data_IF_271918558439
#
_entry.id   IF_271918558439
#
_cell.length_a   1.000
_cell.length_b   1.000
_cell.length_c   1.000
_cell.angle_alpha   90.00
_cell.angle_beta   90.00
_cell.angle_gamma   90.00
#
_symmetry.space_group_name_H-M   'P 1'
#
loop_
_entity.id
_entity.type
_entity.pdbx_description
1 polymer ?
#
# COMPACT_ATOMS: atom_id res chain seq x y z
N UNK A 1 -9.86 -3.47 -1.66
CA UNK A 1 -9.75 -2.39 -0.53
C UNK A 1 -9.21 -2.85 0.78
N UNK A 2 -8.09 -2.51 0.69
CA UNK A 2 -7.36 -2.14 2.29
C UNK A 2 -7.12 -1.31 3.20
N UNK A 3 -7.49 -1.84 4.34
CA UNK A 3 -7.73 -1.14 5.11
C UNK A 3 -6.54 -1.33 6.68
N UNK A 4 -6.43 -0.31 7.52
CA UNK A 4 -5.97 -0.25 8.55
C UNK A 4 -6.29 -1.46 9.81
N UNK A 5 -5.51 -2.16 10.11
CA UNK A 5 -6.12 -3.22 10.71
C UNK A 5 -6.40 -2.75 12.26
N UNK A 6 -5.95 -1.88 12.79
CA UNK A 6 -5.82 -1.59 13.50
C UNK A 6 -6.94 -0.42 13.79
N UNK A 7 -7.52 0.80 12.98
CA UNK A 7 -8.38 1.80 13.12
C UNK A 7 -9.57 2.01 11.84
N UNK A 8 -9.57 0.75 11.12
CA UNK A 8 -10.29 0.07 9.90
C UNK A 8 -10.52 1.00 8.81
N UNK A 9 -9.78 2.11 8.90
CA UNK A 9 -9.91 3.50 8.19
C UNK A 9 -9.45 2.66 6.45
N UNK A 10 -9.92 3.05 5.45
CA UNK A 10 -9.43 2.41 4.38
C UNK A 10 -7.78 3.29 3.80
N UNK A 11 -6.94 2.42 3.12
CA UNK A 11 -5.56 2.93 3.11
C UNK A 11 -5.18 2.75 1.54
N UNK A 12 -5.60 1.71 0.87
CA UNK A 12 -5.16 1.55 -0.69
C UNK A 12 -6.06 0.87 -1.18
N UNK A 13 -6.58 1.37 -2.79
CA UNK A 13 -7.51 0.77 -3.46
C UNK A 13 -6.91 -0.21 -4.68
N UNK A 14 -6.33 -1.29 -4.35
CA UNK A 14 -5.49 -2.01 -5.34
C UNK A 14 -6.08 -3.09 -6.20
N UNK A 15 -6.20 -3.56 -6.89
CA UNK A 15 -5.10 -2.40 -8.49
C UNK A 15 -5.79 -1.18 -8.91
N UNK A 16 -4.99 -0.65 -9.04
CA UNK A 16 -5.24 0.92 -9.54
C UNK A 16 -4.85 1.26 -10.89
N UNK A 17 -4.77 1.62 -11.91
CA UNK A 17 -3.98 1.31 -13.05
C UNK A 17 -2.88 0.81 -13.58
N UNK A 18 -2.98 -0.28 -13.06
CA UNK A 18 -2.50 -1.19 -13.35
C UNK A 18 -3.76 -2.61 -13.48
N UNK A 19 -3.55 -3.64 -13.86
CA UNK A 19 -4.12 -5.17 -13.78
C UNK A 19 -3.60 -5.59 -12.70
N UNK A 20 -4.64 -6.59 -12.22
CA UNK A 20 -4.43 -7.64 -11.26
C UNK A 20 -3.47 -8.50 -10.82
N UNK A 21 -2.76 -8.72 -12.40
CA UNK A 21 -2.09 -9.65 -12.59
C UNK A 21 -0.57 -8.72 -12.00
N UNK A 22 -0.75 -7.54 -12.20
CA UNK A 22 0.73 -7.26 -12.45
C UNK A 22 1.08 -6.68 -10.99
N UNK A 23 -0.29 -6.01 -10.40
CA UNK A 23 -0.17 -5.85 -8.83
C UNK A 23 0.12 -7.22 -7.71
N UNK A 24 -0.45 -8.41 -8.38
CA UNK A 24 -0.24 -9.50 -7.79
C UNK A 24 1.55 -9.91 -8.03
N UNK A 25 1.83 -10.29 -9.03
CA UNK A 25 3.54 -9.90 -9.79
C UNK A 25 4.14 -9.01 -8.71
N UNK A 26 3.91 -7.86 -9.00
CA UNK A 26 5.06 -7.11 -7.89
C UNK A 26 5.06 -7.17 -6.55
N UNK A 27 4.02 -7.10 -5.85
CA UNK A 27 4.00 -7.38 -4.71
C UNK A 27 4.96 -8.75 -4.18
N UNK A 28 4.57 -9.95 -5.37
CA UNK A 28 5.16 -11.54 -4.85
C UNK A 28 6.82 -11.18 -4.87
N UNK A 29 7.06 -10.41 -5.65
CA UNK A 29 8.64 -10.03 -6.12
C UNK A 29 9.06 -9.08 -4.95
N UNK A 30 8.55 -7.95 -4.62
CA UNK A 30 8.89 -6.82 -3.74
C UNK A 30 8.62 -6.69 -2.37
N UNK A 31 7.23 -7.25 -2.19
CA UNK A 31 7.05 -7.36 -0.60
C UNK A 31 5.53 -7.47 -0.74
N UNK A 32 5.31 -8.24 -0.49
CA UNK A 32 3.20 -8.02 0.31
C UNK A 32 2.72 -7.50 1.07
N UNK A 33 1.75 -6.87 0.73
CA UNK A 33 1.42 -6.47 -0.43
C UNK A 33 2.15 -4.77 -1.03
N UNK A 34 2.39 -4.70 -2.02
CA UNK A 34 3.18 -3.79 -2.95
C UNK A 34 2.14 -2.89 -3.56
N UNK A 35 2.35 -1.42 -2.65
CA UNK A 35 1.15 -0.39 -3.65
C UNK A 35 2.02 0.64 -4.39
N UNK A 36 1.63 1.10 -5.29
CA UNK A 36 1.67 2.62 -6.12
C UNK A 36 1.04 3.92 -5.60
N UNK A 37 1.36 4.74 -6.10
CA UNK A 37 0.69 6.49 -5.41
C UNK A 37 -0.62 6.36 -6.18
N UNK A 38 -1.06 6.07 -7.04
CA UNK A 38 -2.58 5.79 -7.62
C UNK A 38 -3.10 4.69 -6.70
N UNK A 39 -3.01 4.40 -5.85
CA UNK A 39 -3.64 3.09 -5.26
C UNK A 39 -4.03 3.72 -3.76
N UNK A 40 -3.03 4.23 -3.20
CA UNK A 40 -3.27 5.43 -1.74
C UNK A 40 -4.08 5.97 -1.67
N UNK A 41 -5.08 5.80 -0.73
CA UNK A 41 -5.69 6.80 0.05
C UNK A 41 -4.93 7.79 1.10
N UNK A 42 -5.04 8.87 0.19
CA UNK A 42 -3.93 10.17 0.95
C UNK A 42 -4.36 10.89 1.82
N UNK A 43 -5.39 10.79 2.01
CA UNK A 43 -6.27 11.26 3.49
C UNK A 43 -5.92 10.48 4.49
N UNK A 44 -5.58 8.82 4.62
CA UNK A 44 -5.49 8.42 5.84
C UNK A 44 -3.56 7.59 5.96
N UNK A 45 -3.12 7.90 4.90
CA UNK A 45 -1.37 7.67 4.79
C UNK A 45 -0.63 8.77 4.80
N UNK A 46 0.77 8.28 5.34
CA UNK A 46 1.56 9.68 5.54
C UNK A 46 2.95 8.68 5.46
N UNK A 47 3.69 9.71 4.34
CA UNK A 47 4.73 9.23 3.91
C UNK A 47 5.85 10.14 4.86
N UNK A 48 6.81 9.25 6.16
CA UNK A 48 7.75 9.93 6.66
C UNK A 48 8.74 10.37 5.74
N UNK A 49 10.14 11.51 6.52
CA UNK A 49 10.89 12.03 5.68
C UNK A 49 12.03 10.48 5.45
N UNK A 50 11.90 9.72 6.59
CA UNK A 50 12.83 8.75 6.24
C UNK A 50 12.27 7.65 4.80
N UNK A 51 11.00 7.67 4.68
CA UNK A 51 9.85 7.12 3.65
C UNK A 51 9.60 5.96 4.61
N UNK A 52 9.27 6.02 6.19
CA UNK A 52 8.49 4.86 6.38
C UNK A 52 7.06 5.30 6.12
N UNK A 53 6.27 3.80 6.08
CA UNK A 53 4.49 4.62 5.59
C UNK A 53 4.07 4.50 6.81
N UNK A 54 3.17 5.39 7.16
CA UNK A 54 2.07 5.05 8.43
C UNK A 54 0.82 5.70 8.41
N UNK A 55 -0.25 5.10 8.96
CA UNK A 55 -1.41 5.61 8.77
C UNK A 55 -1.74 6.82 9.68
N UNK A 56 -2.71 7.86 9.33
CA UNK A 56 -2.90 9.04 10.11
C UNK A 56 -3.51 8.88 11.88
N UNK A 57 -3.44 7.53 12.01
CA UNK A 57 -3.68 7.13 13.61
C UNK A 57 -2.27 6.27 13.75
N UNK A 58 -1.61 6.85 12.99
CA UNK A 58 0.03 6.11 13.83
C UNK A 58 0.23 4.55 13.42
N UNK A 59 -0.83 4.15 13.02
CA UNK A 59 0.09 2.52 12.25
C UNK A 59 0.84 2.66 11.79
N UNK A 60 2.06 1.68 12.01
CA UNK A 60 3.01 1.44 11.11
C UNK A 60 2.58 0.60 10.27
N UNK A 61 2.71 1.11 8.82
CA UNK A 61 2.31 0.51 7.77
C UNK A 61 3.79 -0.26 6.46
N UNK A 62 4.54 0.25 6.88
CA UNK A 62 5.77 0.00 5.74
C UNK A 62 6.94 0.92 5.28
N UNK A 63 7.25 0.97 4.07
CA UNK A 63 8.69 1.63 3.60
C UNK A 63 8.05 1.93 2.12
N UNK A 64 8.16 3.12 1.90
CA UNK A 64 8.29 3.58 0.53
C UNK A 64 9.69 3.04 -0.01
N UNK A 65 9.56 2.31 -1.15
CA UNK A 65 11.13 1.56 -1.97
C UNK A 65 10.73 1.98 -3.10
N UNK A 66 11.34 3.29 -3.83
CA UNK A 66 11.07 3.82 -5.12
C UNK A 66 11.55 2.99 -5.74
N UNK A 67 11.12 2.56 -6.79
CA UNK A 67 12.15 2.30 -8.59
C UNK A 67 11.74 3.51 -9.19
N UNK A 68 12.81 2.41 -10.98
CA UNK A 68 12.26 3.44 -12.17
C UNK A 68 11.14 3.75 -12.30
N UNK A 69 9.77 3.34 -11.72
CA UNK A 69 8.09 3.51 -12.17
C UNK A 69 8.19 4.14 -10.88
N UNK A 70 8.05 4.74 -10.11
CA UNK A 70 8.38 5.55 -9.15
C UNK A 70 8.12 5.06 -7.92
N UNK A 71 7.12 5.95 -6.62
CA UNK A 71 6.94 5.14 -5.58
C UNK A 71 6.40 4.19 -5.33
N UNK A 72 6.90 3.16 -4.63
CA UNK A 72 6.76 1.81 -4.40
C UNK A 72 6.73 1.14 -2.69
N UNK A 73 5.13 1.78 -2.55
CA UNK A 73 5.12 1.53 -0.51
C UNK A 73 5.33 -0.39 -0.39
N UNK A 74 6.23 -0.65 0.38
CA UNK A 74 6.22 -2.16 0.51
C UNK A 74 5.54 -2.20 1.87
N UNK A 75 3.97 -3.03 1.90
CA UNK A 75 3.56 -3.19 3.54
C UNK A 75 3.70 -3.61 4.02
N UNK A 76 3.77 -3.70 5.37
CA UNK A 76 3.42 -5.34 6.37
C UNK A 76 2.36 -5.73 5.97
N UNK A 77 1.72 -7.29 6.19
CA UNK A 77 0.38 -7.73 6.01
C UNK A 77 -0.52 -7.46 7.19
N UNK A 78 0.70 -7.96 8.00
CA UNK A 78 0.00 -7.66 9.29
C UNK A 78 -0.74 -6.32 9.65
N UNK A 79 -0.38 -5.38 9.05
CA UNK A 79 -0.75 -3.91 9.05
C UNK A 79 -2.28 -3.60 8.60
N UNK A 80 -2.37 -4.07 7.69
CA UNK A 80 -3.46 -4.37 6.84
C UNK A 80 -4.70 -5.23 6.94
N UNK A 81 -5.85 -4.99 6.55
CA UNK A 81 -6.70 -6.13 6.45
C UNK A 81 -7.65 -5.66 4.93
N UNK A 82 -7.70 -6.90 4.12
CA UNK A 82 -8.70 -6.80 3.17
C UNK A 82 -8.07 -7.60 1.82
N UNK A 83 -8.78 -7.91 0.58
CA UNK A 83 -8.37 -8.22 -0.40
C UNK A 83 -8.29 -7.20 -2.01
N UNK A 84 -7.42 -7.39 -3.08
CA UNK A 84 -7.42 -7.04 -4.15
C UNK A 84 -8.57 -6.36 -4.69
N UNK A 85 -9.01 -5.15 -5.12
CA UNK A 85 -10.28 -5.31 -5.79
C UNK A 85 -10.54 -5.86 -7.34
N UNK A 86 -11.60 -6.25 -7.69
CA UNK A 86 -11.77 -6.66 -9.34
C UNK A 86 -11.68 -5.58 -10.05
N UNK A 87 -10.82 -5.85 -11.26
CA UNK A 87 -10.33 -4.97 -12.29
C UNK A 87 -11.74 -4.74 -13.08
#
# INVERSE_FOLDING_TARGET
MYYDSVSGKPLFVAPRGRSVDDFLKESAAHGWPSFRDEEVVWENMRVLRDGEAVSVDGTHLGHNIPDFKGNRYCINLVSVAGLPTSA
#
